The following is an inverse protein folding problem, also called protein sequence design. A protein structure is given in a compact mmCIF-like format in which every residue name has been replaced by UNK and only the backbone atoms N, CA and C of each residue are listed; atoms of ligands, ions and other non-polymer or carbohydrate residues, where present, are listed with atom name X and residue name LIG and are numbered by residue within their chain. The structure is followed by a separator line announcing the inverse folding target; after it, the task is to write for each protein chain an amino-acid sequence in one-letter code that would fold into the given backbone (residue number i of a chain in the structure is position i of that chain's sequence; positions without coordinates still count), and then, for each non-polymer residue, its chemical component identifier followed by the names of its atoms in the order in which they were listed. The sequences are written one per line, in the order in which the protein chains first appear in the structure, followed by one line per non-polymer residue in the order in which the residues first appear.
data_IF_999220480452
#
_entry.id   IF_999220480452
#
_cell.length_a   1.000
_cell.length_b   1.000
_cell.length_c   1.000
_cell.angle_alpha   90.00
_cell.angle_beta   90.00
_cell.angle_gamma   90.00
#
_symmetry.space_group_name_H-M   'P 1'
#
loop_
_entity.id
_entity.type
_entity.pdbx_description
1 polymer ?
#
# COMPACT_ATOMS: atom_id res chain seq x y z
N UNK A 1 -0.09 17.18 -14.18
CA UNK A 1 0.46 15.70 -13.69
C UNK A 1 -0.53 14.95 -12.61
N UNK A 2 -1.56 13.99 -13.12
CA UNK A 2 -2.48 13.73 -11.83
C UNK A 2 -1.94 11.68 -11.77
N UNK A 3 -1.96 11.16 -10.94
CA UNK A 3 -1.67 10.14 -10.87
C UNK A 3 -3.13 9.38 -9.87
N UNK A 4 -3.72 8.04 -10.62
CA UNK A 4 -4.79 7.72 -9.28
C UNK A 4 -3.97 6.15 -8.93
N UNK A 5 -4.51 6.14 -7.73
CA UNK A 5 -3.74 4.67 -7.17
C UNK A 5 -4.37 3.36 -7.85
N UNK A 6 -3.43 2.18 -7.67
CA UNK A 6 -4.00 1.32 -8.44
C UNK A 6 -5.15 0.10 -7.55
N UNK A 7 -5.45 -0.59 -8.37
CA UNK A 7 -6.86 -1.35 -7.68
C UNK A 7 -6.35 -3.00 -7.94
N UNK A 8 -5.44 -2.83 -7.14
CA UNK A 8 -4.81 -4.19 -7.03
C UNK A 8 -5.63 -5.59 -6.30
N UNK A 9 -5.92 -6.66 -7.06
CA UNK A 9 -6.68 -7.97 -6.70
C UNK A 9 -6.49 -8.01 -5.18
N UNK A 10 -7.77 -8.52 -4.44
CA UNK A 10 -7.85 -8.74 -3.15
C UNK A 10 -6.75 -9.53 -2.39
N UNK A 11 -6.32 -10.44 -3.03
CA UNK A 11 -5.61 -11.82 -3.16
C UNK A 11 -3.89 -11.49 -2.98
N UNK A 12 -3.72 -9.97 -4.10
CA UNK A 12 -2.53 -9.36 -3.93
C UNK A 12 -1.67 -8.64 -2.59
N UNK A 13 -2.85 -7.84 -1.92
CA UNK A 13 -2.93 -7.15 -0.87
C UNK A 13 -2.99 -8.46 0.29
N UNK A 14 -3.62 -9.27 0.34
CA UNK A 14 -3.54 -10.44 1.71
C UNK A 14 -1.95 -10.81 1.39
N UNK A 15 -1.44 -11.70 0.84
CA UNK A 15 -0.19 -12.12 0.39
C UNK A 15 0.58 -11.07 0.76
N UNK A 16 0.74 -9.61 0.36
CA UNK A 16 1.88 -8.95 0.49
C UNK A 16 1.56 -8.42 1.90
N UNK A 17 0.59 -8.50 2.50
CA UNK A 17 0.68 -7.81 3.98
C UNK A 17 1.24 -9.34 4.92
N UNK A 18 0.53 -10.92 4.48
CA UNK A 18 1.01 -11.97 5.15
C UNK A 18 2.31 -12.25 5.19
N UNK A 19 3.12 -12.17 4.36
CA UNK A 19 4.27 -11.98 3.95
C UNK A 19 4.97 -10.60 4.87
N UNK A 20 4.77 -9.67 4.69
CA UNK A 20 5.78 -8.98 5.54
C UNK A 20 5.43 -8.79 6.87
N UNK A 21 4.14 -8.79 7.66
CA UNK A 21 3.81 -9.28 8.85
C UNK A 21 4.91 -10.44 9.45
N UNK A 22 4.93 -11.55 8.86
CA UNK A 22 5.37 -12.89 9.06
C UNK A 22 6.90 -12.81 8.76
N UNK A 23 7.10 -12.42 7.99
CA UNK A 23 8.78 -12.24 7.40
C UNK A 23 9.53 -10.99 7.99
N UNK A 24 9.40 -10.18 8.04
CA UNK A 24 9.74 -8.98 8.75
C UNK A 24 9.38 -8.39 10.70
N UNK A 25 10.45 -8.75 11.15
CA UNK A 25 10.51 -8.36 13.15
C UNK A 25 9.78 -7.44 13.28
N UNK A 26 9.14 -6.99 13.94
CA UNK A 26 8.65 -5.87 14.46
C UNK A 26 7.67 -5.24 13.66
N UNK A 27 7.15 -5.39 12.36
CA UNK A 27 6.02 -5.14 12.13
C UNK A 27 4.64 -6.02 12.22
N UNK A 28 3.78 -5.00 12.53
CA UNK A 28 2.32 -5.81 12.80
C UNK A 28 1.32 -5.13 12.02
N UNK A 29 1.61 -4.18 10.71
CA UNK A 29 0.62 -3.67 9.97
C UNK A 29 0.93 -3.33 8.52
N UNK A 30 0.62 -3.19 7.48
CA UNK A 30 0.46 -3.01 6.38
C UNK A 30 -0.60 -2.05 5.75
N UNK A 31 -0.48 -0.76 5.10
CA UNK A 31 -1.15 -0.05 4.54
C UNK A 31 -0.85 -0.06 2.78
N UNK A 32 -2.25 0.04 2.57
CA UNK A 32 -2.54 0.22 0.57
C UNK A 32 -2.90 2.06 0.05
N UNK A 33 -1.80 3.11 0.42
CA UNK A 33 -2.35 4.21 0.03
C UNK A 33 -3.48 4.72 -1.31
N UNK A 34 -4.45 5.07 -1.39
CA UNK A 34 -5.50 4.81 -2.08
C UNK A 34 -6.03 6.64 -2.33
N UNK A 35 -5.11 7.53 -1.98
CA UNK A 35 -5.03 9.03 -2.32
C UNK A 35 -4.56 8.91 -4.13
N UNK A 36 -5.55 9.57 -4.05
CA UNK A 36 -5.21 10.23 -6.06
C UNK A 36 -4.45 11.61 -5.73
N UNK A 37 -3.17 11.55 -6.78
CA UNK A 37 -2.37 13.10 -7.23
C UNK A 37 -3.49 13.83 -7.95
N UNK A 38 -4.15 14.76 -7.94
CA UNK A 38 -4.77 15.67 -6.36
C UNK A 38 -5.47 14.55 -5.58
N UNK A 39 -5.80 14.89 -4.60
CA UNK A 39 -4.89 15.93 -3.41
C UNK A 39 -4.03 15.53 -3.09
N UNK A 40 -3.62 14.65 -2.59
CA UNK A 40 -2.13 13.98 -2.52
C UNK A 40 -0.99 14.26 -3.42
N UNK A 41 0.07 14.00 -2.83
CA UNK A 41 1.31 13.61 -3.28
C UNK A 41 1.50 12.00 -3.50
N UNK A 42 3.08 11.65 -4.30
CA UNK A 42 3.18 10.63 -4.72
C UNK A 42 4.15 9.97 -3.24
N UNK A 43 4.89 10.48 -2.77
CA UNK A 43 5.57 10.26 -2.02
C UNK A 43 4.94 10.86 -0.40
N UNK A 44 4.82 10.16 0.78
CA UNK A 44 4.56 10.63 2.09
C UNK A 44 5.12 11.75 3.21
N UNK A 45 5.78 12.23 1.81
CA UNK A 45 6.59 13.50 2.94
C UNK A 45 6.46 15.30 1.87
#
# INVERSE_FOLDING_TARGET
MTADWYRFPPKVLERASNRICNEVSGINRVLYDITSKPPGTIEWE
#
